data_IF_790048932821
#
_entry.id   IF_790048932821
#
_cell.length_a   1.000
_cell.length_b   1.000
_cell.length_c   1.000
_cell.angle_alpha   90.00
_cell.angle_beta   90.00
_cell.angle_gamma   90.00
#
_symmetry.space_group_name_H-M   'P 1'
#
loop_
_entity.id
_entity.type
_entity.pdbx_description
1 polymer ?
#
# COMPACT_ATOMS: atom_id res chain seq x y z
N UNK A 1 -0.77 16.47 -16.69
CA UNK A 1 -0.34 17.03 -15.16
C UNK A 1 -0.72 15.38 -14.46
N UNK A 2 0.14 14.74 -13.99
CA UNK A 2 -0.66 13.67 -12.85
C UNK A 2 -0.03 14.59 -11.58
N UNK A 3 -1.28 14.76 -10.73
CA UNK A 3 -1.25 15.83 -9.51
C UNK A 3 -0.68 14.94 -9.07
N UNK A 4 0.86 14.66 -8.06
CA UNK A 4 0.43 14.02 -6.61
C UNK A 4 -0.26 14.29 -6.04
N UNK A 5 -1.23 13.61 -5.49
CA UNK A 5 -1.86 13.54 -4.20
C UNK A 5 -1.05 13.19 -3.35
N UNK A 6 -1.01 14.72 -2.50
CA UNK A 6 0.17 14.70 -1.19
C UNK A 6 -0.35 13.59 0.01
N UNK A 7 -1.77 13.09 0.05
CA UNK A 7 -2.25 11.99 0.84
C UNK A 7 -1.84 10.78 0.57
N UNK A 8 -2.12 10.60 -0.72
CA UNK A 8 -1.47 8.75 -1.43
C UNK A 8 -0.27 8.74 -1.24
N UNK A 9 0.63 9.72 -1.55
CA UNK A 9 2.11 9.34 -1.43
C UNK A 9 2.61 9.44 0.30
N UNK A 10 2.23 9.73 0.98
CA UNK A 10 2.23 9.95 2.39
C UNK A 10 2.07 8.05 2.90
N UNK A 11 0.53 8.01 2.55
CA UNK A 11 0.11 7.10 2.73
C UNK A 11 0.90 5.79 2.27
N UNK A 12 1.29 5.79 0.97
CA UNK A 12 1.90 4.71 0.23
C UNK A 12 2.95 4.53 0.82
N UNK A 13 4.14 5.87 0.79
CA UNK A 13 5.41 5.91 1.73
C UNK A 13 5.41 5.00 3.27
N UNK A 14 4.61 5.30 3.98
CA UNK A 14 4.30 4.82 4.94
C UNK A 14 3.79 2.64 4.78
N UNK A 15 3.29 2.59 4.12
CA UNK A 15 2.43 1.50 3.48
C UNK A 15 4.06 0.46 3.36
N UNK A 16 4.49 1.04 2.64
CA UNK A 16 5.54 0.69 1.78
C UNK A 16 6.90 0.78 2.58
N UNK A 17 7.11 1.26 3.76
CA UNK A 17 7.90 1.00 4.94
C UNK A 17 7.91 -0.48 5.41
N UNK A 18 6.74 -1.06 5.72
CA UNK A 18 6.53 -2.54 5.77
C UNK A 18 5.76 -3.16 5.19
N UNK A 19 6.02 -4.57 4.73
CA UNK A 19 5.39 -4.73 3.68
C UNK A 19 3.79 -5.87 4.63
N UNK A 20 4.72 -6.28 6.33
CA UNK A 20 3.59 -6.91 6.60
C UNK A 20 2.15 -5.94 6.99
N UNK A 21 2.58 -4.49 7.15
CA UNK A 21 1.21 -3.62 7.44
C UNK A 21 0.72 -3.43 6.27
N UNK A 22 1.29 -3.32 5.06
CA UNK A 22 0.80 -3.20 3.61
C UNK A 22 -0.07 -4.84 3.01
N UNK A 23 0.73 -5.97 3.79
CA UNK A 23 -0.42 -7.13 3.31
C UNK A 23 -1.59 -7.01 3.97
N UNK A 24 -1.33 -6.45 5.20
CA UNK A 24 -2.86 -6.58 6.45
C UNK A 24 -3.74 -5.47 5.49
N UNK A 25 -3.45 -4.08 5.47
CA UNK A 25 -3.96 -2.99 4.86
C UNK A 25 -5.02 -3.28 4.10
N UNK A 26 -3.62 -3.48 2.65
CA UNK A 26 -4.50 -4.20 1.59
C UNK A 26 -5.07 -5.35 1.15
N UNK A 27 -5.05 -6.40 2.46
CA UNK A 27 -5.97 -7.65 2.32
C UNK A 27 -7.26 -7.44 2.73
N UNK A 28 -7.25 -6.22 3.86
CA UNK A 28 -8.53 -5.46 4.61
C UNK A 28 -9.58 -5.21 3.74
N UNK A 29 -8.91 -3.86 2.86
CA UNK A 29 -9.13 -2.81 1.68
C UNK A 29 -9.86 -3.91 0.33
N UNK A 30 -9.22 -5.07 -0.20
CA UNK A 30 -9.34 -5.89 -1.04
C UNK A 30 -10.43 -6.85 -1.13
N UNK A 31 -11.09 -7.42 0.65
CA UNK A 31 -11.48 -8.45 1.08
C UNK A 31 -10.57 -9.83 0.57
N UNK A 32 -9.40 -9.61 -0.03
CA UNK A 32 -8.97 -10.78 -0.45
C UNK A 32 -7.08 -10.95 0.08
N UNK A 33 -7.06 -12.46 0.63
CA UNK A 33 -5.52 -12.94 1.21
C UNK A 33 -4.64 -12.45 -0.49
N UNK A 34 -3.73 -11.55 0.78
CA UNK A 34 -2.36 -11.69 0.29
C UNK A 34 -1.06 -12.10 0.11
N UNK A 35 -0.83 -12.70 -0.67
CA UNK A 35 0.33 -13.66 -0.70
C UNK A 35 1.62 -13.36 -0.10
N UNK A 36 2.04 -11.95 -1.12
CA UNK A 36 3.26 -11.20 -0.93
C UNK A 36 2.79 -10.11 -1.83
N UNK A 37 3.65 -8.61 -1.56
CA UNK A 37 3.52 -7.74 -2.38
C UNK A 37 5.11 -7.77 -3.20
N UNK A 38 5.43 -7.47 -4.38
CA UNK A 38 6.57 -7.12 -5.01
C UNK A 38 6.47 -5.34 -5.56
N UNK A 39 7.55 -4.83 -5.52
CA UNK A 39 7.08 -3.37 -5.48
C UNK A 39 8.61 -3.52 -7.13
N UNK A 40 7.90 -3.37 -8.05
CA UNK A 40 8.64 -2.80 -9.63
C UNK A 40 9.34 -1.40 -9.58
#
# INVERSE_FOLDING_TARGET
MYIANPIYDVVFKYLMQNNEVAILILSTILEEEIIALDLL
#
